data_IF_328092069673
#
_entry.id   IF_328092069673
#
_cell.length_a   1.000
_cell.length_b   1.000
_cell.length_c   1.000
_cell.angle_alpha   90.00
_cell.angle_beta   90.00
_cell.angle_gamma   90.00
#
_symmetry.space_group_name_H-M   'P 1'
#
loop_
_entity.id
_entity.type
_entity.pdbx_description
1 polymer ?
#
# COMPACT_ATOMS: atom_id res chain seq x y z
N UNK A 1 18.16 -30.80 -24.27
CA UNK A 1 18.20 -29.38 -23.57
C UNK A 1 16.58 -29.69 -23.09
N UNK A 2 16.15 -30.47 -23.16
CA UNK A 2 14.57 -30.96 -22.67
C UNK A 2 14.38 -30.74 -21.02
N UNK A 3 15.43 -31.66 -20.52
CA UNK A 3 15.45 -31.63 -19.36
C UNK A 3 15.80 -30.27 -18.17
N UNK A 4 16.37 -29.64 -18.64
CA UNK A 4 16.78 -28.13 -17.83
C UNK A 4 15.37 -27.25 -18.30
N UNK A 5 14.57 -27.66 -19.18
CA UNK A 5 13.44 -26.78 -19.06
C UNK A 5 12.56 -27.40 -18.45
N UNK A 6 12.28 -28.53 -17.96
CA UNK A 6 10.97 -28.94 -17.66
C UNK A 6 11.67 -28.61 -15.97
N UNK A 7 12.61 -28.87 -15.48
CA UNK A 7 13.53 -28.43 -14.10
C UNK A 7 13.22 -26.71 -13.88
N UNK A 8 13.27 -26.34 -15.27
CA UNK A 8 12.84 -24.43 -15.39
C UNK A 8 11.82 -24.07 -14.62
N UNK A 9 10.84 -24.97 -15.59
CA UNK A 9 9.35 -24.60 -15.82
C UNK A 9 9.01 -25.05 -13.52
N UNK A 10 9.61 -26.41 -13.63
CA UNK A 10 9.13 -26.44 -11.95
C UNK A 10 9.62 -25.89 -10.44
N UNK A 11 11.14 -25.40 -10.78
CA UNK A 11 11.41 -23.99 -10.16
C UNK A 11 10.50 -22.51 -10.49
N UNK A 12 10.31 -22.69 -11.30
CA UNK A 12 9.65 -21.63 -11.27
C UNK A 12 8.20 -21.62 -11.12
N UNK A 13 7.44 -22.38 -10.78
CA UNK A 13 5.95 -22.96 -9.91
C UNK A 13 6.57 -22.76 -8.38
N UNK A 14 7.34 -23.87 -8.02
CA UNK A 14 7.50 -23.82 -6.54
C UNK A 14 8.40 -22.34 -6.33
N UNK A 15 9.09 -21.56 -6.68
CA UNK A 15 9.41 -20.00 -6.44
C UNK A 15 7.88 -19.23 -6.65
N UNK A 16 7.22 -19.45 -7.26
CA UNK A 16 6.15 -18.60 -6.94
C UNK A 16 5.32 -19.16 -6.24
N UNK A 17 4.91 -20.08 -6.02
CA UNK A 17 4.31 -20.34 -4.20
C UNK A 17 5.12 -19.91 -3.32
N UNK A 18 6.20 -20.72 -3.10
CA UNK A 18 7.14 -19.69 -2.35
C UNK A 18 6.70 -18.27 -1.84
N UNK A 19 6.93 -17.23 -3.06
CA UNK A 19 6.74 -16.11 -3.26
C UNK A 19 5.50 -15.37 -2.74
N UNK A 20 4.77 -16.33 -2.96
CA UNK A 20 2.78 -16.02 -2.76
C UNK A 20 2.79 -16.15 -1.26
N UNK A 21 2.94 -17.72 -0.97
CA UNK A 21 3.38 -18.16 0.75
C UNK A 21 3.69 -17.01 1.58
N UNK A 22 4.97 -16.40 1.37
CA UNK A 22 5.77 -15.55 2.33
C UNK A 22 5.55 -14.11 2.16
N UNK A 23 4.32 -13.54 0.81
CA UNK A 23 3.54 -12.44 0.85
C UNK A 23 2.29 -12.50 1.43
N UNK A 24 1.61 -13.39 1.49
CA UNK A 24 0.39 -14.22 2.13
C UNK A 24 0.79 -14.19 4.01
N UNK A 25 1.90 -14.96 4.41
CA UNK A 25 2.37 -14.70 5.59
C UNK A 25 2.80 -13.50 6.58
N UNK A 26 3.20 -12.74 5.57
CA UNK A 26 3.88 -11.24 5.93
C UNK A 26 2.63 -10.25 5.76
N UNK A 27 1.77 -10.50 5.19
CA UNK A 27 0.62 -9.10 4.87
C UNK A 27 -0.15 -10.40 6.23
N UNK A 28 -0.20 -11.04 6.95
CA UNK A 28 -0.99 -11.86 7.75
C UNK A 28 -0.92 -11.36 8.97
N UNK A 29 0.53 -11.24 9.33
CA UNK A 29 1.50 -10.67 10.28
C UNK A 29 1.03 -9.18 10.37
N UNK A 30 0.83 -8.98 9.45
CA UNK A 30 0.99 -6.98 9.67
C UNK A 30 -0.95 -6.92 9.70
N UNK A 31 -1.50 -7.68 9.21
CA UNK A 31 -3.38 -7.42 9.77
C UNK A 31 -3.04 -7.54 11.01
N UNK A 32 -2.58 -8.79 12.00
CA UNK A 32 -2.76 -8.79 13.37
C UNK A 32 -1.60 -7.83 14.39
N UNK A 33 -0.88 -6.87 13.45
CA UNK A 33 -0.63 -6.02 14.40
C UNK A 33 -1.38 -4.96 14.01
N UNK A 34 -1.62 -4.52 13.20
CA UNK A 34 -2.62 -3.14 12.82
C UNK A 34 -3.44 -3.66 13.96
N UNK A 35 -4.04 -4.61 14.13
CA UNK A 35 -5.24 -5.28 14.69
C UNK A 35 -5.14 -5.08 16.55
N UNK A 36 -3.46 -5.44 16.68
CA UNK A 36 -2.93 -5.31 18.44
C UNK A 36 -2.76 -3.72 18.64
N UNK A 37 -1.82 -3.20 17.44
CA UNK A 37 -1.38 -2.12 17.75
C UNK A 37 -2.14 -0.57 16.79
N UNK A 38 -3.68 -0.44 17.13
CA UNK A 38 -4.50 0.13 16.43
C UNK A 38 -3.62 1.77 16.55
N UNK A 39 -3.01 2.64 17.46
CA UNK A 39 -2.68 3.60 17.45
C UNK A 39 -1.38 3.87 16.76
N UNK A 40 -0.43 2.53 16.96
CA UNK A 40 0.93 2.86 15.94
C UNK A 40 0.61 2.16 14.59
N UNK A 41 -0.56 1.98 13.94
CA UNK A 41 -1.12 1.55 12.78
C UNK A 41 -1.57 3.38 12.34
N UNK A 42 -2.43 3.78 12.81
CA UNK A 42 -3.08 4.96 12.42
C UNK A 42 -2.08 5.87 12.29
N UNK A 43 -0.85 6.54 13.01
CA UNK A 43 0.14 7.47 12.93
C UNK A 43 1.54 6.50 11.92
N UNK A 44 1.04 5.84 11.44
CA UNK A 44 2.48 5.20 10.83
C UNK A 44 1.29 5.53 9.36
N UNK A 45 0.28 5.39 9.05
CA UNK A 45 -0.38 5.48 7.99
C UNK A 45 -0.67 7.17 7.63
N UNK A 46 -1.08 7.41 8.92
CA UNK A 46 -0.77 8.97 8.76
C UNK A 46 0.48 9.72 7.97
N UNK A 47 1.37 9.13 8.28
CA UNK A 47 2.62 9.70 7.95
C UNK A 47 3.30 9.03 6.93
N UNK A 48 2.68 8.17 6.32
CA UNK A 48 2.61 7.36 4.71
C UNK A 48 2.27 8.49 4.04
N UNK A 49 0.68 8.93 4.54
CA UNK A 49 0.08 9.61 3.15
C UNK A 49 0.52 11.12 3.50
N UNK A 50 1.28 11.70 4.51
CA UNK A 50 1.94 12.49 4.16
C UNK A 50 3.09 12.56 2.97
N UNK A 51 3.60 11.66 3.36
CA UNK A 51 5.18 11.54 2.19
C UNK A 51 4.47 11.12 0.85
N UNK A 52 3.53 10.48 0.69
CA UNK A 52 3.18 10.23 -0.45
C UNK A 52 2.62 11.85 -1.79
N UNK A 53 2.02 12.62 -0.47
CA UNK A 53 1.84 13.94 -0.54
C UNK A 53 3.10 14.76 -1.07
N UNK A 54 3.78 14.68 -0.41
CA UNK A 54 4.72 15.09 -0.20
C UNK A 54 6.01 14.34 -1.57
N UNK A 55 5.98 13.70 -1.99
CA UNK A 55 6.76 13.00 -3.35
C UNK A 55 5.51 13.79 -4.75
N UNK A 56 4.12 13.67 -4.36
CA UNK A 56 3.64 13.73 -5.52
C UNK A 56 4.17 15.50 -6.08
N UNK A 57 4.15 16.19 -4.99
CA UNK A 57 4.86 17.73 -4.89
C UNK A 57 6.11 17.79 -5.64
N UNK A 58 6.89 17.00 -5.13
CA UNK A 58 8.55 16.92 -5.16
C UNK A 58 8.57 16.16 -6.97
N UNK A 59 7.77 15.26 -7.02
CA UNK A 59 7.32 15.33 -8.74
C UNK A 59 6.95 16.25 -9.75
N UNK A 60 6.36 17.22 -9.14
CA UNK A 60 5.64 17.83 -9.91
C UNK A 60 6.45 18.64 -10.21
N UNK A 61 7.66 19.02 -9.14
CA UNK A 61 8.47 20.32 -9.28
C UNK A 61 9.50 19.78 -10.15
N UNK A 62 10.19 18.96 -9.98
CA UNK A 62 11.20 18.50 -10.44
C UNK A 62 10.93 17.76 -12.04
N UNK A 63 10.58 16.87 -11.96
CA UNK A 63 9.68 16.06 -13.03
C UNK A 63 8.50 17.11 -14.28
N UNK A 64 8.23 18.26 -13.88
CA UNK A 64 7.15 18.36 -14.52
C UNK A 64 5.97 18.09 -14.73
N UNK A 65 5.58 17.26 -13.76
CA UNK A 65 4.69 15.93 -13.93
C UNK A 65 3.03 16.57 -13.91
N UNK A 66 2.36 16.26 -14.79
CA UNK A 66 0.71 17.15 -15.13
C UNK A 66 -0.31 16.79 -14.06
N UNK A 67 -0.17 17.81 -13.59
CA UNK A 67 -0.70 19.25 -12.42
C UNK A 67 -2.15 18.43 -12.29
N UNK A 68 -3.13 18.08 -13.65
CA UNK A 68 -4.43 17.49 -13.39
C UNK A 68 -4.23 16.24 -12.02
N UNK A 69 -3.29 14.71 -12.65
CA UNK A 69 -2.49 13.88 -12.08
C UNK A 69 -1.86 14.03 -10.57
N UNK A 70 -1.64 15.12 -10.35
CA UNK A 70 -0.93 15.37 -8.79
C UNK A 70 -2.07 16.14 -8.30
N UNK A 71 -3.14 16.97 -8.65
CA UNK A 71 -4.03 17.76 -7.90
C UNK A 71 -5.09 16.36 -7.65
N UNK A 72 -5.51 15.38 -8.74
CA UNK A 72 -6.23 14.54 -7.89
C UNK A 72 -5.95 13.41 -7.37
N UNK A 73 -4.40 13.13 -7.38
CA UNK A 73 -3.83 12.02 -6.14
C UNK A 73 -3.79 12.92 -4.99
N UNK A 74 -3.22 14.22 -4.87
CA UNK A 74 -3.74 14.53 -3.43
C UNK A 74 -4.84 14.73 -2.82
N UNK A 75 -5.88 15.42 -3.77
CA UNK A 75 -7.13 15.26 -3.10
C UNK A 75 -7.21 13.83 -2.86
N UNK A 76 -7.31 12.75 -3.54
CA UNK A 76 -7.59 11.38 -3.14
C UNK A 76 -7.02 11.02 -1.67
N UNK A 77 -5.60 11.16 -1.51
CA UNK A 77 -4.87 10.97 -0.63
C UNK A 77 -5.25 12.23 1.12
N UNK A 78 -6.10 13.40 0.77
CA UNK A 78 -6.45 14.39 1.59
C UNK A 78 -8.20 13.28 1.96
N UNK A 79 -9.02 12.56 1.10
CA UNK A 79 -9.84 12.10 1.55
C UNK A 79 -9.64 10.66 2.79
N UNK A 80 -8.25 10.21 2.12
CA UNK A 80 -7.78 9.13 3.08
C UNK A 80 -7.74 9.55 4.41
N UNK A 81 -7.16 11.08 4.51
CA UNK A 81 -6.88 11.11 5.68
C UNK A 81 -8.05 11.35 6.41
N UNK A 82 -8.85 11.93 5.99
CA UNK A 82 -10.48 12.21 6.51
C UNK A 82 -10.56 11.02 6.97
N UNK A 83 -10.47 9.80 6.45
CA UNK A 83 -10.97 8.42 6.73
C UNK A 83 -10.16 7.83 8.04
N UNK A 84 -9.21 8.44 7.94
CA UNK A 84 -8.23 8.12 9.28
C UNK A 84 -8.85 8.86 10.71
N UNK A 85 -9.80 9.74 10.75
CA UNK A 85 -10.10 10.10 12.09
C UNK A 85 -10.94 9.27 12.78
N UNK A 86 -11.94 8.63 11.91
CA UNK A 86 -12.24 7.08 12.78
C UNK A 86 -11.82 5.65 12.50
N UNK A 87 -10.53 5.43 12.86
CA UNK A 87 -9.88 4.31 12.84
C UNK A 87 -9.60 3.52 14.07
N UNK A 88 -9.83 2.18 14.19
CA UNK A 88 -10.36 1.55 13.06
C UNK A 88 -11.49 0.81 11.84
N UNK A 89 -12.95 1.35 12.20
CA UNK A 89 -14.27 1.22 11.74
C UNK A 89 -14.56 2.43 10.85
N UNK A 90 -14.37 2.48 9.46
CA UNK A 90 -14.84 3.25 8.58
C UNK A 90 -16.45 3.10 8.65
N UNK A 91 -17.17 3.98 9.01
CA UNK A 91 -18.58 4.04 8.79
C UNK A 91 -19.09 5.09 7.26
N UNK A 92 -19.32 4.19 6.49
CA UNK A 92 -19.77 5.10 5.55
C UNK A 92 -20.81 5.57 5.55
N UNK A 93 -21.51 5.85 6.21
CA UNK A 93 -23.11 6.41 6.50
C UNK A 93 -23.23 7.64 7.23
N UNK A 94 -21.77 7.80 7.56
CA UNK A 94 -21.57 9.49 8.78
C UNK A 94 -21.10 10.33 7.42
N UNK A 95 -21.93 11.87 7.35
CA UNK A 95 -21.27 12.76 6.10
C UNK A 95 -19.96 13.11 7.13
N UNK A 96 -19.16 13.48 5.98
CA UNK A 96 -17.88 14.21 5.85
C UNK A 96 -18.21 15.48 6.56
#
# INVERSE_FOLDING_TARGET
MWILTFIGYAGAVVGFCFLTLSIASGLYYLSELVEEHTVLAKRLLTRLIYAVIGIHLTLWLVDGFPLGATCLGIFAHVVYLGNMRRFPLVKLSDPL
#
